data_IF_634044758539
#
_entry.id   IF_634044758539
#
_cell.length_a   1.000
_cell.length_b   1.000
_cell.length_c   1.000
_cell.angle_alpha   90.00
_cell.angle_beta   90.00
_cell.angle_gamma   90.00
#
_symmetry.space_group_name_H-M   'P 1'
#
loop_
_entity.id
_entity.type
_entity.pdbx_description
1 polymer ?
#
# COMPACT_ATOMS: atom_id res chain seq x y z
N UNK A 1 6.34 2.87 -11.26
CA UNK A 1 5.42 1.98 -9.87
C UNK A 1 3.73 2.07 -11.07
N UNK A 2 3.62 0.56 -11.03
CA UNK A 2 2.47 -0.10 -11.68
C UNK A 2 0.96 0.67 -10.77
N UNK A 3 0.43 1.30 -11.07
CA UNK A 3 -0.74 2.74 -10.46
C UNK A 3 -2.10 1.92 -10.91
N UNK A 4 -2.64 1.01 -10.23
CA UNK A 4 -3.85 0.10 -11.02
C UNK A 4 -5.33 1.57 -10.69
N UNK A 5 -5.73 2.30 -9.32
CA UNK A 5 -6.32 3.13 -9.78
C UNK A 5 -6.05 3.87 -8.58
N UNK A 6 -6.34 5.48 -8.70
CA UNK A 6 -6.58 6.77 -7.48
C UNK A 6 -7.76 7.35 -6.73
N UNK A 7 -7.90 7.21 -6.00
CA UNK A 7 -9.46 7.69 -5.18
C UNK A 7 -9.75 8.29 -4.06
N UNK A 8 -10.59 8.97 -3.83
CA UNK A 8 -10.64 9.66 -2.61
C UNK A 8 -11.73 8.85 -1.34
N UNK A 9 -11.28 8.32 -0.28
CA UNK A 9 -12.39 7.63 0.51
C UNK A 9 -11.99 7.53 1.81
N UNK A 10 -13.27 7.02 2.74
CA UNK A 10 -12.34 6.86 3.64
C UNK A 10 -12.03 6.06 4.24
N UNK A 11 -10.92 6.24 5.33
CA UNK A 11 -10.07 4.73 5.67
C UNK A 11 -10.99 4.04 6.76
N UNK A 12 -11.67 2.68 5.99
CA UNK A 12 -11.63 1.58 6.63
C UNK A 12 -11.44 0.78 7.93
N UNK A 13 -10.02 1.24 7.67
CA UNK A 13 -9.19 0.56 9.24
C UNK A 13 -7.97 1.37 9.07
N UNK A 14 -7.73 0.86 9.98
CA UNK A 14 -5.96 1.67 10.58
C UNK A 14 -5.99 2.13 11.72
N UNK A 15 -4.69 3.19 11.52
CA UNK A 15 -4.94 4.16 13.03
C UNK A 15 -6.06 5.64 12.56
N UNK A 16 -6.09 5.73 10.99
CA UNK A 16 -6.73 6.75 10.75
C UNK A 16 -8.18 6.23 10.51
N UNK A 17 -8.50 5.14 10.79
CA UNK A 17 -9.83 4.86 10.39
C UNK A 17 -11.07 6.02 10.39
N UNK A 18 -11.82 6.03 9.39
CA UNK A 18 -12.66 6.81 9.64
C UNK A 18 -12.58 8.63 9.25
N UNK A 19 -11.45 8.91 8.88
CA UNK A 19 -10.65 10.06 7.83
C UNK A 19 -10.62 9.77 6.51
N UNK A 20 -10.87 10.97 5.95
CA UNK A 20 -10.59 11.02 4.96
C UNK A 20 -8.90 10.63 3.82
N UNK A 21 -8.97 10.01 2.89
CA UNK A 21 -8.10 9.80 2.35
C UNK A 21 -7.71 9.47 1.19
N UNK A 22 -6.63 9.99 0.20
CA UNK A 22 -6.11 9.57 -1.28
C UNK A 22 -5.71 7.71 -0.80
N UNK A 23 -6.83 7.17 -1.89
CA UNK A 23 -6.09 5.65 -2.05
C UNK A 23 -5.27 5.53 -3.25
N UNK A 24 -4.03 4.82 -3.25
CA UNK A 24 -3.06 4.40 -4.47
C UNK A 24 -3.19 2.82 -4.65
N UNK A 25 -3.88 2.49 -4.63
CA UNK A 25 -3.54 0.84 -5.28
C UNK A 25 -2.68 0.63 -6.69
N UNK A 26 -1.58 0.26 -5.85
CA UNK A 26 -0.81 -0.92 -6.94
C UNK A 26 -0.95 -2.24 -7.56
N UNK A 27 -0.62 -2.30 -8.66
CA UNK A 27 -0.48 -3.82 -9.15
C UNK A 27 0.69 -4.47 -8.82
N UNK A 28 -0.13 -6.09 -8.17
CA UNK A 28 1.01 -7.15 -8.19
C UNK A 28 0.98 -7.06 -6.99
N UNK A 29 0.94 -8.72 -6.68
CA UNK A 29 1.20 -9.43 -5.47
C UNK A 29 1.95 -10.48 -5.29
N UNK A 30 2.64 -10.40 -4.64
CA UNK A 30 3.39 -11.88 -3.89
C UNK A 30 2.36 -13.18 -3.46
N UNK A 31 1.12 -12.77 -3.30
CA UNK A 31 0.21 -13.98 -2.68
C UNK A 31 -0.97 -14.56 -3.50
N UNK A 32 -1.33 -15.31 -3.21
CA UNK A 32 -2.49 -15.77 -4.50
C UNK A 32 -3.75 -16.39 -3.04
N UNK A 33 -3.99 -15.22 -2.23
CA UNK A 33 -5.29 -15.34 -1.24
C UNK A 33 -6.69 -16.46 -1.93
N UNK A 34 -7.16 -17.32 -1.37
CA UNK A 34 -8.52 -18.03 -1.83
C UNK A 34 -9.37 -16.88 -1.79
N UNK A 35 -9.75 -16.16 -0.84
CA UNK A 35 -10.42 -14.90 -0.35
C UNK A 35 -10.34 -13.14 -0.82
N UNK A 36 -9.35 -13.14 -1.90
CA UNK A 36 -8.91 -12.48 -2.48
C UNK A 36 -9.75 -11.26 -2.97
N UNK A 37 -10.21 -10.38 -2.42
CA UNK A 37 -10.88 -8.86 -3.28
C UNK A 37 -11.01 -8.19 -4.25
N UNK A 38 -9.51 -8.56 -4.10
CA UNK A 38 -8.27 -7.56 -5.08
C UNK A 38 -7.66 -8.47 -6.36
N UNK A 39 -8.42 -9.51 -6.46
CA UNK A 39 -7.48 -10.46 -7.25
C UNK A 39 -7.51 -10.08 -8.93
N UNK A 40 -8.44 -9.27 -9.22
CA UNK A 40 -8.57 -9.05 -10.51
C UNK A 40 -6.79 -7.42 -10.70
N UNK A 41 -6.81 -6.76 -9.85
CA UNK A 41 -5.77 -6.40 -9.73
C UNK A 41 -3.87 -6.79 -10.08
N UNK A 42 -4.41 -8.14 -9.53
CA UNK A 42 -2.97 -9.38 -9.36
C UNK A 42 -2.69 -9.69 -10.82
N UNK A 43 -3.77 -10.08 -11.72
CA UNK A 43 -4.11 -10.27 -13.22
C UNK A 43 -3.31 -9.49 -13.85
N UNK A 44 -1.73 -10.34 -14.61
CA UNK A 44 -0.93 -9.76 -15.42
C UNK A 44 -1.42 -9.16 -16.58
N UNK A 45 -2.57 -9.13 -17.29
CA UNK A 45 -3.65 -7.93 -18.22
C UNK A 45 -4.06 -7.41 -17.75
N UNK A 46 -4.42 -7.02 -15.74
CA UNK A 46 -4.86 -5.71 -15.58
C UNK A 46 -4.27 -4.45 -15.93
N UNK A 47 -4.91 -3.45 -16.59
CA UNK A 47 -4.45 -2.55 -16.89
C UNK A 47 -3.96 -1.24 -15.62
N UNK A 48 -2.63 -0.90 -15.96
CA UNK A 48 -2.28 0.41 -14.92
C UNK A 48 -1.65 1.27 -16.02
N UNK A 49 -1.06 2.83 -14.99
CA UNK A 49 -0.51 3.65 -15.40
C UNK A 49 0.98 3.27 -14.43
N UNK A 50 2.41 3.57 -15.79
CA UNK A 50 3.36 3.55 -14.71
C UNK A 50 3.68 5.08 -14.39
N UNK A 51 3.69 5.06 -12.93
CA UNK A 51 4.14 6.74 -12.38
C UNK A 51 5.16 6.35 -11.61
N UNK A 52 5.79 7.62 -11.70
CA UNK A 52 7.09 7.65 -11.29
C UNK A 52 6.93 8.22 -9.63
N UNK A 53 7.46 7.92 -8.36
CA UNK A 53 7.13 8.65 -7.15
C UNK A 53 6.86 10.09 -7.15
N UNK A 54 7.47 10.89 -7.90
CA UNK A 54 7.14 12.47 -7.94
C UNK A 54 5.56 12.91 -8.83
N UNK A 55 5.92 11.91 -9.79
CA UNK A 55 4.49 11.83 -10.53
C UNK A 55 2.92 12.01 -9.20
N UNK A 56 3.09 10.95 -8.62
CA UNK A 56 2.20 9.95 -7.38
C UNK A 56 2.20 11.14 -6.59
N UNK A 57 2.93 12.02 -5.97
CA UNK A 57 3.12 13.15 -4.75
C UNK A 57 2.68 14.27 -6.05
N UNK A 58 2.42 15.01 -6.59
CA UNK A 58 2.26 15.82 -7.75
C UNK A 58 0.48 16.10 -7.85
N UNK A 59 0.27 14.30 -7.86
CA UNK A 59 -1.38 13.76 -7.72
C UNK A 59 -2.10 14.56 -6.27
N UNK A 60 -1.54 13.90 -5.44
CA UNK A 60 -1.52 13.70 -3.99
C UNK A 60 -1.31 15.14 -3.68
N UNK A 61 -1.11 16.29 -4.16
CA UNK A 61 -0.99 17.86 -3.46
C UNK A 61 -2.05 18.42 -3.93
N UNK A 62 -2.61 17.51 -5.26
CA UNK A 62 -3.96 18.48 -5.61
C UNK A 62 -5.61 18.11 -5.00
N UNK A 63 -5.38 16.53 -4.65
CA UNK A 63 -6.27 16.38 -4.16
C UNK A 63 -6.50 16.54 -3.04
N UNK A 64 -6.32 17.95 -2.36
CA UNK A 64 -6.60 18.26 -1.22
C UNK A 64 -6.83 17.57 0.47
N UNK A 65 -6.37 16.21 0.44
CA UNK A 65 -6.17 15.50 1.57
C UNK A 65 -5.21 15.27 2.07
N UNK A 66 -4.94 14.87 3.96
CA UNK A 66 -3.85 15.09 4.18
C UNK A 66 -3.33 13.64 4.66
N UNK A 67 -4.14 12.52 4.43
CA UNK A 67 -4.13 10.95 4.54
C UNK A 67 -3.92 10.39 3.20
N UNK A 68 -2.46 9.45 3.09
CA UNK A 68 -2.34 8.76 1.92
C UNK A 68 -2.35 7.57 2.36
N UNK A 69 -3.12 6.22 1.65
CA UNK A 69 -3.28 5.23 2.09
C UNK A 69 -2.85 4.55 0.39
N UNK A 70 -1.53 3.80 0.78
CA UNK A 70 -0.74 2.67 -0.16
C UNK A 70 -0.93 1.24 0.09
N UNK A 71 -1.88 0.85 -0.80
CA UNK A 71 -2.58 -0.63 -1.14
C UNK A 71 -2.40 -1.16 -2.18
N UNK A 72 -3.35 -2.33 -2.88
CA UNK A 72 -2.89 -2.87 -3.92
C UNK A 72 -3.27 -4.17 -3.73
N UNK A 73 -2.35 -4.73 -4.71
CA UNK A 73 -1.87 -6.30 -4.31
C UNK A 73 -0.94 -6.44 -2.93
N UNK A 74 0.18 -5.81 -3.06
CA UNK A 74 0.90 -5.85 -1.90
C UNK A 74 2.29 -4.54 -2.40
N UNK A 75 2.19 -3.54 -1.72
CA UNK A 75 2.37 -2.28 -2.05
C UNK A 75 4.35 -2.22 -2.01
N UNK A 76 4.48 -3.35 -0.87
CA UNK A 76 5.90 -2.79 -0.55
C UNK A 76 6.70 -3.83 -1.75
N UNK A 77 6.19 -4.10 -2.47
CA UNK A 77 6.74 -4.70 -3.95
C UNK A 77 7.43 -3.76 -4.84
N UNK A 78 6.88 -2.75 -4.62
CA UNK A 78 7.00 -1.65 -5.79
C UNK A 78 8.39 -0.72 -6.02
N UNK A 79 9.11 -1.48 -7.03
CA UNK A 79 9.87 -0.30 -6.97
C UNK A 79 9.85 1.26 -6.84
N UNK A 80 10.94 1.72 -6.19
CA UNK A 80 10.67 2.58 -5.80
C UNK A 80 9.84 3.66 -4.61
N UNK A 81 8.93 2.59 -4.07
CA UNK A 81 8.22 2.41 -2.62
C UNK A 81 8.93 3.40 -1.80
N UNK A 82 10.25 3.13 -1.01
CA UNK A 82 10.92 3.91 0.08
C UNK A 82 11.03 5.31 -0.35
N UNK A 83 11.52 5.39 -1.96
CA UNK A 83 11.16 7.21 -2.52
C UNK A 83 9.87 7.87 -2.53
N UNK A 84 8.95 7.28 -2.50
CA UNK A 84 7.79 7.58 -2.60
C UNK A 84 6.96 7.85 -1.01
N UNK A 85 7.68 7.27 -0.05
CA UNK A 85 7.32 6.89 1.52
C UNK A 85 7.91 8.17 1.75
N UNK A 86 8.96 8.58 1.40
CA UNK A 86 9.78 9.68 2.03
C UNK A 86 9.69 10.90 1.67
N UNK A 87 8.98 10.91 0.05
CA UNK A 87 8.81 12.09 -0.57
C UNK A 87 7.26 12.85 0.02
N UNK A 88 6.44 11.53 -0.30
CA UNK A 88 4.94 11.85 0.88
C UNK A 88 5.61 12.39 1.86
N UNK A 89 5.92 11.89 2.85
CA UNK A 89 6.34 12.11 4.34
C UNK A 89 7.04 13.54 3.99
N UNK A 90 7.54 14.51 2.70
CA UNK A 90 8.70 15.25 3.26
C UNK A 90 7.58 16.30 2.76
N UNK A 91 6.18 16.18 2.27
CA UNK A 91 5.51 17.09 1.73
C UNK A 91 4.13 17.34 2.78
N UNK A 92 4.19 16.58 3.95
CA UNK A 92 3.60 16.47 5.37
C UNK A 92 2.38 15.37 5.09
N UNK A 93 2.56 14.56 4.05
CA UNK A 93 1.33 13.62 4.26
C UNK A 93 1.45 12.57 5.41
N UNK A 94 0.39 12.30 5.80
CA UNK A 94 0.53 11.26 6.73
C UNK A 94 0.23 9.60 5.53
N UNK A 95 1.33 9.23 5.88
CA UNK A 95 1.07 7.80 5.29
C UNK A 95 1.11 6.45 5.90
N UNK A 96 -0.06 5.59 5.39
CA UNK A 96 -0.19 4.05 6.30
C UNK A 96 -0.20 3.42 4.98
N UNK A 97 -0.22 2.11 5.15
CA UNK A 97 0.59 1.01 3.96
C UNK A 97 -0.19 -0.13 4.88
N UNK A 98 -0.87 -0.29 3.65
CA UNK A 98 -1.93 -1.59 3.80
C UNK A 98 -0.96 -2.54 3.32
N UNK A 99 -0.69 -3.77 3.62
CA UNK A 99 0.28 -4.78 3.64
C UNK A 99 -0.12 -6.03 4.00
N UNK A 100 0.16 -7.05 3.35
CA UNK A 100 -0.15 -8.47 3.91
C UNK A 100 0.34 -9.44 4.83
N UNK A 101 1.69 -8.55 4.89
CA UNK A 101 2.25 -9.41 6.27
C UNK A 101 3.39 -10.02 5.84
N UNK A 102 3.21 -10.23 4.74
CA UNK A 102 4.53 -11.60 4.05
C UNK A 102 6.05 -10.70 3.26
N UNK A 103 6.41 -9.39 3.43
CA UNK A 103 7.65 -8.85 2.94
C UNK A 103 7.95 -7.90 4.51
N UNK A 104 9.19 -8.30 4.92
CA UNK A 104 9.81 -7.72 5.80
C UNK A 104 9.35 -6.05 6.05
N UNK A 105 8.73 -5.69 6.84
CA UNK A 105 9.40 -4.57 7.49
C UNK A 105 10.32 -3.62 8.00
N UNK A 106 10.98 -4.18 8.62
CA UNK A 106 12.40 -3.92 9.00
C UNK A 106 13.19 -2.89 7.82
N UNK A 107 13.30 -2.69 6.82
CA UNK A 107 13.90 -1.38 5.92
C UNK A 107 13.19 -0.41 6.28
N UNK A 108 11.59 -0.29 6.37
CA UNK A 108 10.76 0.93 6.34
C UNK A 108 10.66 1.72 7.94
N UNK A 109 11.17 0.80 9.00
CA UNK A 109 11.35 1.17 10.21
C UNK A 109 12.26 2.39 10.95
N UNK A 110 12.97 2.45 10.10
CA UNK A 110 14.89 3.25 10.25
C UNK A 110 13.79 5.19 10.24
N UNK A 111 13.18 5.12 9.11
CA UNK A 111 13.08 6.25 8.73
C UNK A 111 11.59 7.44 9.50
N UNK A 112 11.43 8.15 8.56
CA UNK A 112 9.93 8.76 9.02
C UNK A 112 9.04 8.15 8.56
N UNK A 113 8.29 7.18 9.72
CA UNK A 113 7.56 6.15 9.65
C UNK A 113 6.43 5.99 8.97
N UNK A 114 6.15 5.59 7.82
CA UNK A 114 4.34 5.51 7.57
C UNK A 114 3.78 4.39 8.83
N UNK A 115 2.66 4.21 8.98
CA UNK A 115 1.78 3.10 9.75
C UNK A 115 1.35 2.28 9.11
N UNK A 116 1.11 0.79 9.88
CA UNK A 116 1.38 -0.20 8.54
C UNK A 116 -0.16 -0.88 9.65
N UNK A 117 -1.04 -0.87 8.26
CA UNK A 117 -2.28 -2.09 8.78
C UNK A 117 -1.93 -3.14 8.12
N UNK A 118 -1.74 -4.23 9.02
CA UNK A 118 -0.70 -5.15 8.41
C UNK A 118 -1.99 -6.47 8.52
N UNK A 119 -2.22 -7.19 7.28
CA UNK A 119 -3.14 -8.13 7.80
C UNK A 119 -2.03 -9.70 8.08
N UNK A 120 -2.42 -10.54 8.93
CA UNK A 120 -1.99 -11.66 9.30
C UNK A 120 -2.78 -12.90 8.76
N UNK A 121 -2.42 -13.31 7.70
CA UNK A 121 -2.93 -14.49 6.74
C UNK A 121 -3.40 -15.79 7.60
N UNK A 122 -4.60 -16.07 8.09
CA UNK A 122 -4.43 -16.92 8.49
C UNK A 122 -4.94 -18.41 7.94
N UNK A 123 -5.03 -19.59 8.02
CA UNK A 123 -4.71 -20.82 7.25
C UNK A 123 -6.00 -20.90 6.18
N UNK A 124 -7.35 -20.14 6.24
CA UNK A 124 -8.36 -20.21 5.64
C UNK A 124 -8.06 -19.35 4.05
N UNK A 125 -6.68 -18.52 4.13
CA UNK A 125 -6.25 -17.91 3.20
C UNK A 125 -5.50 -18.87 1.99
N UNK A 126 -5.17 -19.62 2.34
CA UNK A 126 -3.69 -20.84 2.04
C UNK A 126 -2.09 -20.39 2.10
N UNK A 127 -2.06 -18.94 2.83
CA UNK A 127 -0.98 -18.35 2.17
C UNK A 127 -0.24 -17.95 3.91
N UNK A 128 -1.08 -18.84 4.90
CA UNK A 128 -0.06 -18.65 6.52
C UNK A 128 1.22 -18.79 6.41
N UNK A 129 1.51 -19.85 5.32
CA UNK A 129 3.27 -19.96 5.29
C UNK A 129 4.32 -18.70 4.82
N UNK A 130 3.59 -17.85 4.48
CA UNK A 130 4.10 -17.11 3.79
C UNK A 130 4.47 -15.72 4.46
N UNK A 131 3.88 -15.70 5.84
CA UNK A 131 3.78 -14.19 6.75
C UNK A 131 5.20 -14.23 7.37
N UNK A 132 5.51 -13.19 7.64
CA UNK A 132 7.17 -12.56 7.69
C UNK A 132 6.76 -12.28 9.33
N UNK A 133 7.06 -13.47 10.22
CA UNK A 133 6.81 -13.68 11.89
C UNK A 133 8.00 -11.92 12.60
N UNK A 134 8.81 -11.97 12.29
CA UNK A 134 9.64 -11.18 12.59
C UNK A 134 9.15 -9.17 12.28
N UNK A 135 8.02 -9.11 11.99
CA UNK A 135 6.83 -8.33 11.94
C UNK A 135 6.76 -7.64 13.20
N UNK A 136 6.58 -8.77 13.65
CA UNK A 136 5.38 -9.37 14.99
C UNK A 136 5.87 -8.42 16.34
#
# INVERSE_FOLDING_TARGET
>A
MRVVEKFVSINGEGQRAGELALFIRFQGCNLSCTYCDTAWANEADCPYEEESPQEIVDYACREGVTDITLTGGEPLLQEGIDELIDLLSKHGFHVEIETNGAVSLLPFCQKRRPSFTMDYKLPGSGCEKAMVTGNF
#
